data_IF_261165330202
#
_entry.id   IF_261165330202
#
_cell.length_a   1.000
_cell.length_b   1.000
_cell.length_c   1.000
_cell.angle_alpha   90.00
_cell.angle_beta   90.00
_cell.angle_gamma   90.00
#
_symmetry.space_group_name_H-M   'P 1'
#
loop_
_entity.id
_entity.type
_entity.pdbx_description
1 polymer ?
#
# COMPACT_ATOMS: atom_id res chain seq x y z
N UNK A 1 7.44 -29.61 2.20
CA UNK A 1 7.47 -28.18 3.11
C UNK A 1 7.75 -27.26 2.00
N UNK A 2 6.82 -25.84 2.08
CA UNK A 2 7.18 -24.96 1.00
C UNK A 2 7.74 -23.85 1.28
N UNK A 3 7.60 -22.68 0.21
CA UNK A 3 8.21 -21.76 0.85
C UNK A 3 7.35 -21.07 1.29
N UNK A 4 7.52 -19.54 2.08
CA UNK A 4 6.54 -18.58 2.34
C UNK A 4 6.72 -17.28 1.62
N UNK A 5 5.67 -16.17 1.81
CA UNK A 5 6.40 -15.04 1.26
C UNK A 5 7.34 -14.22 2.21
N UNK A 6 7.53 -13.66 2.44
CA UNK A 6 8.71 -12.84 3.86
C UNK A 6 8.61 -11.42 3.37
N UNK A 7 9.12 -11.13 2.39
CA UNK A 7 8.89 -9.69 2.30
C UNK A 7 8.88 -9.49 0.68
N UNK A 8 8.30 -8.36 0.73
CA UNK A 8 8.47 -7.81 -1.18
C UNK A 8 9.29 -6.42 -0.79
N UNK A 9 10.16 -6.32 -2.25
CA UNK A 9 10.97 -5.34 -2.36
C UNK A 9 11.05 -4.58 -3.44
N UNK A 10 10.17 -2.82 -2.60
CA UNK A 10 10.10 -1.94 -3.75
C UNK A 10 11.28 -1.40 -4.54
N UNK A 11 11.47 -1.29 -5.17
CA UNK A 11 12.63 -0.34 -6.08
C UNK A 11 12.07 1.37 -6.00
N UNK A 12 12.69 2.19 -5.79
CA UNK A 12 12.33 3.42 -5.30
C UNK A 12 13.07 4.66 -5.75
N UNK A 13 12.72 5.90 -5.94
CA UNK A 13 13.45 6.74 -5.83
C UNK A 13 13.64 7.61 -4.45
N UNK A 14 13.27 7.56 -3.55
CA UNK A 14 13.09 8.01 -2.06
C UNK A 14 13.25 7.12 -1.07
N UNK A 15 13.71 5.80 -0.98
CA UNK A 15 13.23 4.95 0.39
C UNK A 15 12.75 5.22 1.13
N UNK A 16 13.42 6.23 2.45
CA UNK A 16 12.77 6.82 3.56
C UNK A 16 11.41 7.44 3.16
N UNK A 17 11.06 8.17 2.44
CA UNK A 17 9.79 9.21 1.77
C UNK A 17 8.91 7.69 2.00
N UNK A 18 9.20 6.76 0.97
CA UNK A 18 7.63 5.99 0.51
C UNK A 18 7.66 4.79 1.29
N UNK A 19 8.89 4.21 2.59
CA UNK A 19 8.37 3.80 3.46
C UNK A 19 7.50 4.66 4.26
N UNK A 20 7.75 5.24 4.48
CA UNK A 20 6.51 6.36 5.69
C UNK A 20 5.21 6.56 5.09
N UNK A 21 5.12 6.34 3.65
CA UNK A 21 3.66 6.57 3.21
C UNK A 21 3.01 5.34 3.89
N UNK A 22 4.49 4.13 2.65
CA UNK A 22 3.20 2.76 3.09
C UNK A 22 3.05 2.09 4.54
N UNK A 23 4.28 2.86 5.54
CA UNK A 23 4.26 2.30 7.26
C UNK A 23 2.62 3.08 7.66
N UNK A 24 2.55 4.71 7.14
CA UNK A 24 1.19 5.48 7.51
C UNK A 24 0.17 4.50 7.38
N UNK A 25 0.28 3.66 5.89
CA UNK A 25 -1.04 3.48 5.52
C UNK A 25 -1.39 2.19 6.12
N UNK A 26 -0.77 1.21 6.06
CA UNK A 26 -0.55 0.06 7.19
C UNK A 26 -0.42 0.05 8.54
N UNK A 27 -0.83 1.29 9.30
CA UNK A 27 -0.86 1.76 10.92
C UNK A 27 0.60 0.94 11.39
N UNK A 28 1.61 1.14 10.66
CA UNK A 28 2.98 0.95 11.46
C UNK A 28 4.00 1.44 11.28
N UNK A 29 5.26 1.52 11.97
CA UNK A 29 6.00 2.24 11.55
C UNK A 29 7.51 1.56 10.69
N UNK A 30 8.24 2.60 10.07
CA UNK A 30 9.67 2.60 9.14
C UNK A 30 10.34 2.45 10.61
N UNK A 31 11.47 1.63 10.01
CA UNK A 31 12.75 1.19 10.85
C UNK A 31 13.34 2.80 10.99
N UNK A 32 14.27 2.40 12.52
CA UNK A 32 14.67 3.39 12.57
C UNK A 32 15.93 4.15 12.19
N UNK A 33 17.02 2.84 11.40
CA UNK A 33 17.68 3.38 10.63
C UNK A 33 17.51 3.56 9.39
N UNK A 34 16.23 3.60 8.64
CA UNK A 34 15.82 4.22 7.43
C UNK A 34 17.19 5.58 6.96
N UNK A 35 17.17 5.38 5.86
CA UNK A 35 17.88 6.48 4.50
C UNK A 35 16.82 6.71 3.46
N UNK A 36 17.30 7.33 2.89
CA UNK A 36 16.63 7.54 1.73
C UNK A 36 17.16 7.04 0.27
N UNK A 37 18.19 5.98 0.83
CA UNK A 37 18.66 4.98 0.05
C UNK A 37 18.29 3.69 0.13
N UNK A 38 17.68 3.28 1.51
CA UNK A 38 17.31 1.96 2.13
C UNK A 38 16.16 2.43 3.27
N UNK A 39 14.99 1.80 3.42
CA UNK A 39 14.05 1.49 4.41
C UNK A 39 13.29 0.27 4.53
N UNK A 40 12.92 -0.10 5.28
CA UNK A 40 12.35 -1.25 5.68
C UNK A 40 10.74 -1.04 6.71
N UNK A 41 9.87 -2.02 6.60
CA UNK A 41 8.44 -1.66 6.81
C UNK A 41 7.91 -2.77 7.44
N UNK A 42 7.92 -3.14 8.56
CA UNK A 42 7.56 -4.57 9.10
C UNK A 42 5.62 -4.64 9.02
N UNK A 43 5.37 -5.35 8.37
CA UNK A 43 3.96 -5.97 8.89
C UNK A 43 3.62 -6.10 10.11
N UNK A 44 2.61 -5.48 10.69
CA UNK A 44 1.43 -5.30 11.69
C UNK A 44 1.14 -6.56 11.50
N UNK A 45 1.37 -7.86 12.55
CA UNK A 45 1.15 -9.04 12.60
C UNK A 45 0.69 -9.68 11.22
N UNK A 46 -0.62 -10.16 10.54
CA UNK A 46 -1.12 -10.76 9.69
C UNK A 46 -1.07 -9.74 8.50
N UNK A 47 -1.08 -8.59 8.73
CA UNK A 47 -1.09 -7.20 7.76
C UNK A 47 -0.22 -7.26 6.15
N UNK A 48 -0.11 -8.58 5.81
CA UNK A 48 0.55 -8.61 4.44
C UNK A 48 2.50 -9.22 4.86
N UNK A 49 2.94 -9.39 4.05
CA UNK A 49 4.52 -9.52 4.02
C UNK A 49 5.50 -8.05 4.33
N UNK A 50 6.51 -8.30 5.05
CA UNK A 50 7.38 -7.49 5.09
C UNK A 50 8.05 -6.60 3.84
N UNK A 51 8.05 -5.41 3.94
CA UNK A 51 8.62 -4.35 2.70
C UNK A 51 9.70 -3.60 2.68
N UNK A 52 10.52 -4.14 1.66
CA UNK A 52 12.30 -3.35 1.90
C UNK A 52 12.25 -2.18 0.94
N UNK A 53 12.40 -1.11 0.90
CA UNK A 53 12.45 -0.23 -0.34
C UNK A 53 14.01 0.37 -0.50
N UNK A 54 14.51 0.24 -1.99
CA UNK A 54 15.89 0.36 -2.30
C UNK A 54 15.85 1.48 -3.55
N UNK A 55 16.75 2.63 -3.41
CA UNK A 55 16.67 3.66 -4.34
C UNK A 55 17.46 2.65 -5.48
N UNK A 56 17.01 3.32 -6.43
CA UNK A 56 17.53 2.88 -7.88
C UNK A 56 17.72 4.32 -8.28
N UNK A 57 18.27 3.91 -9.56
CA UNK A 57 19.17 5.61 -9.99
C UNK A 57 18.38 5.27 -11.02
N UNK A 58 17.34 4.91 -11.58
CA UNK A 58 16.19 5.03 -13.13
C UNK A 58 14.88 5.17 -12.32
N UNK A 59 14.51 6.27 -12.43
CA UNK A 59 12.86 6.53 -12.22
C UNK A 59 11.99 5.28 -13.16
N UNK A 60 10.94 5.09 -12.70
CA UNK A 60 9.59 3.73 -13.43
C UNK A 60 9.12 4.50 -14.34
N UNK A 61 9.31 3.69 -15.41
CA UNK A 61 9.00 4.32 -17.13
C UNK A 61 7.86 3.34 -17.54
N UNK A 62 7.15 2.63 -16.85
CA UNK A 62 6.21 1.78 -17.02
C UNK A 62 5.67 1.39 -15.58
N UNK A 63 3.93 1.05 -16.11
CA UNK A 63 3.22 0.80 -14.99
C UNK A 63 3.50 -0.65 -14.23
N UNK A 64 3.96 -0.61 -12.79
CA UNK A 64 4.34 -2.03 -12.30
C UNK A 64 3.46 -2.61 -12.19
N UNK A 65 3.36 -3.82 -12.75
CA UNK A 65 2.58 -4.91 -13.27
C UNK A 65 1.99 -5.64 -11.91
N UNK A 66 2.66 -5.89 -10.99
CA UNK A 66 1.88 -6.47 -9.51
C UNK A 66 1.34 -4.59 -8.58
N UNK A 67 0.45 -5.02 -7.90
CA UNK A 67 -0.27 -3.49 -7.32
C UNK A 67 -0.77 -4.26 -5.68
N UNK A 68 -0.82 -3.80 -4.63
CA UNK A 68 -1.73 -4.17 -3.57
C UNK A 68 -3.14 -3.78 -3.87
N UNK A 69 -3.79 -4.89 -3.17
CA UNK A 69 -5.22 -4.48 -3.04
C UNK A 69 -5.68 -4.33 -1.28
N UNK A 70 -5.97 -3.25 -1.15
CA UNK A 70 -6.03 -2.50 0.33
C UNK A 70 -7.47 -2.86 1.07
N UNK A 71 -7.91 -3.64 1.88
CA UNK A 71 -9.33 -3.22 2.43
C UNK A 71 -9.57 -2.58 3.46
N UNK A 72 -10.65 -1.44 2.75
CA UNK A 72 -10.45 -0.31 3.73
C UNK A 72 -11.20 -0.62 5.08
N UNK A 73 -10.96 -0.08 6.50
CA UNK A 73 -11.15 -0.74 7.87
C UNK A 73 -12.40 -0.45 8.17
N UNK A 74 -13.43 0.49 7.61
CA UNK A 74 -14.35 0.96 8.02
C UNK A 74 -15.14 0.81 6.06
N UNK A 75 -15.11 2.41 5.91
CA UNK A 75 -15.30 2.32 4.60
C UNK A 75 -14.49 2.84 3.35
N UNK A 76 -14.66 2.24 2.32
CA UNK A 76 -13.78 2.51 1.14
C UNK A 76 -13.88 4.25 0.88
N UNK A 77 -14.58 5.06 1.03
CA UNK A 77 -14.35 6.68 0.92
C UNK A 77 -13.74 7.41 1.77
N UNK A 78 -13.63 7.24 3.02
CA UNK A 78 -12.64 7.12 4.00
C UNK A 78 -11.37 6.98 3.99
N UNK A 79 -11.29 5.72 3.53
CA UNK A 79 -10.20 5.35 3.42
C UNK A 79 -9.33 6.07 2.31
N UNK A 80 -9.53 5.79 1.24
CA UNK A 80 -9.03 6.79 -0.09
C UNK A 80 -9.26 8.25 0.10
N UNK A 81 -9.48 9.13 1.15
CA UNK A 81 -9.58 10.43 1.94
C UNK A 81 -8.05 10.16 2.50
N UNK A 82 -8.26 9.36 3.56
CA UNK A 82 -6.92 9.37 4.91
C UNK A 82 -5.93 9.05 3.58
N UNK A 83 -5.82 7.95 3.01
CA UNK A 83 -4.36 7.99 1.78
C UNK A 83 -4.54 8.71 1.32
N UNK A 84 -5.36 9.63 0.67
CA UNK A 84 -4.78 10.95 -0.37
C UNK A 84 -4.37 12.28 0.54
N UNK A 85 -4.50 11.89 1.60
CA UNK A 85 -3.83 12.90 2.82
C UNK A 85 -2.49 12.50 3.03
N UNK A 86 -2.03 11.47 3.15
CA UNK A 86 -0.48 10.62 3.35
C UNK A 86 0.02 10.72 1.75
N UNK A 87 -0.67 11.59 0.74
CA UNK A 87 0.05 11.61 -0.50
C UNK A 87 -0.28 10.76 -1.56
N UNK A 88 -1.02 9.95 -1.74
CA UNK A 88 -1.66 8.67 -2.37
C UNK A 88 -2.82 9.96 -3.26
N UNK A 89 -2.89 9.28 -4.62
CA UNK A 89 -3.48 10.47 -5.57
C UNK A 89 -4.45 8.78 -6.06
N UNK A 90 -5.75 9.65 -6.33
CA UNK A 90 -6.90 8.92 -6.96
C UNK A 90 -6.60 8.82 -8.62
N UNK A 91 -6.62 7.49 -9.17
CA UNK A 91 -6.95 7.23 -10.46
C UNK A 91 -8.78 7.41 -10.97
N UNK A 92 -9.15 6.71 -10.39
CA UNK A 92 -10.15 5.98 -10.43
C UNK A 92 -10.96 5.58 -9.75
N UNK A 93 -12.42 5.69 -9.84
CA UNK A 93 -13.50 5.15 -8.76
C UNK A 93 -14.46 4.43 -9.23
N UNK A 94 -14.63 3.58 -9.39
CA UNK A 94 -15.36 2.42 -9.51
C UNK A 94 -16.87 1.72 -8.08
N UNK A 95 -17.53 1.31 -8.25
CA UNK A 95 -18.69 1.19 -6.99
C UNK A 95 -17.76 -0.23 -5.89
N UNK A 96 -16.73 -0.61 -6.64
CA UNK A 96 -16.38 -2.03 -6.05
C UNK A 96 -14.66 -1.79 -5.07
N UNK A 97 -14.67 -0.79 -5.91
CA UNK A 97 -12.97 -0.47 -5.46
C UNK A 97 -12.27 1.28 -6.26
N UNK A 98 -11.68 1.59 -5.30
CA UNK A 98 -10.84 2.73 -6.10
C UNK A 98 -9.56 2.36 -6.28
N UNK A 99 -9.07 3.08 -7.45
CA UNK A 99 -7.48 3.28 -7.89
C UNK A 99 -7.03 4.14 -7.66
N UNK A 100 -6.19 3.79 -6.45
CA UNK A 100 -4.82 5.01 -6.42
C UNK A 100 -3.66 4.69 -6.90
N UNK A 101 -2.37 5.68 -6.33
CA UNK A 101 -0.92 5.73 -6.90
C UNK A 101 -0.51 6.04 -5.38
N UNK A 102 0.54 5.53 -4.90
CA UNK A 102 0.99 5.86 -4.29
C UNK A 102 2.18 7.27 -4.26
N UNK A 103 2.94 7.66 -3.01
CA UNK A 103 3.82 8.85 -4.28
C UNK A 103 4.76 8.98 -4.54
N UNK A 104 5.12 7.76 -5.14
CA UNK A 104 6.18 7.54 -6.23
C UNK A 104 5.50 6.72 -7.73
N UNK A 105 3.79 6.47 -7.80
CA UNK A 105 3.38 6.53 -8.63
C UNK A 105 2.65 5.05 -8.92
N UNK A 106 3.45 3.86 -7.86
CA UNK A 106 2.70 3.14 -7.61
C UNK A 106 1.46 2.69 -7.70
N UNK A 107 0.42 1.46 -8.53
CA UNK A 107 -0.89 1.54 -7.99
C UNK A 107 -0.91 0.79 -6.88
N UNK A 108 -2.01 0.78 -6.43
CA UNK A 108 -2.41 0.31 -5.10
C UNK A 108 -4.32 0.64 -5.44
N UNK A 109 -5.02 -0.52 -4.95
CA UNK A 109 -6.80 -0.59 -5.08
C UNK A 109 -6.72 -0.76 -3.58
N UNK A 110 -7.74 0.37 -3.38
CA UNK A 110 -8.69 0.19 -2.00
C UNK A 110 -10.14 -0.39 -2.45
N UNK A 111 -10.32 -1.45 -1.28
CA UNK A 111 -11.92 -2.06 -1.56
C UNK A 111 -12.78 -1.86 -0.68
N UNK A 112 -14.21 -1.91 -0.81
CA UNK A 112 -14.74 -2.08 0.00
C UNK A 112 -14.59 -2.62 1.78
N UNK A 113 -15.04 -1.46 2.56
CA UNK A 113 -15.03 -2.10 3.93
C UNK A 113 -15.78 -2.28 4.26
N UNK A 114 -15.84 -3.16 5.66
CA UNK A 114 -17.16 -3.89 6.42
C UNK A 114 -18.68 -2.81 6.28
N UNK A 115 -18.07 -1.53 6.52
CA UNK A 115 -19.14 -0.54 7.29
C UNK A 115 -19.80 -0.64 5.80
N UNK A 116 -19.19 -0.72 4.38
CA UNK A 116 -19.71 -0.57 3.02
C UNK A 116 -20.68 -1.81 3.00
N UNK A 117 -20.53 -2.90 3.35
CA UNK A 117 -20.84 -4.20 3.15
C UNK A 117 -21.83 -4.54 4.28
N UNK A 118 -22.63 -3.50 4.98
CA UNK A 118 -23.48 -3.80 5.81
C UNK A 118 -24.46 -3.66 6.10
N UNK A 119 -25.12 -5.38 6.19
CA UNK A 119 -26.79 -5.48 5.89
C UNK A 119 -26.15 -6.39 4.53
N UNK A 120 -25.39 -6.56 4.01
CA UNK A 120 -24.90 -7.52 2.36
C UNK A 120 -24.46 -8.87 2.70
N UNK A 121 -24.70 -9.99 1.92
CA UNK A 121 -23.88 -10.97 2.60
C UNK A 121 -22.25 -10.75 1.65
N UNK A 122 -21.53 -11.13 2.51
CA UNK A 122 -19.64 -11.12 1.33
C UNK A 122 -19.51 -12.55 1.65
N UNK A 123 -19.42 -11.95 -0.12
CA UNK A 123 -18.65 -13.15 -1.03
C UNK A 123 -17.34 -13.50 -1.03
N UNK A 124 -16.81 -14.07 -0.73
CA UNK A 124 -14.97 -14.40 -0.71
C UNK A 124 -14.42 -14.24 -1.80
N UNK A 125 -13.91 -12.96 -2.22
CA UNK A 125 -12.99 -12.87 -3.11
C UNK A 125 -11.51 -13.50 -3.30
#
# INVERSE_FOLDING_TARGET
MASVIKSVSFDCVDARALAGFWAAALGTDVDEDATSERAYVEAPGWGGPNMWFNRVPEPPSVKNRMHFDLRAPETMAAEVQRLASLGAKVQERFDSHTIMTDPEGNVLCVELGPADLQGRVLVAS
#
